data_IF_163674040437
#
_entry.id   IF_163674040437
#
_cell.length_a   1.000
_cell.length_b   1.000
_cell.length_c   1.000
_cell.angle_alpha   90.00
_cell.angle_beta   90.00
_cell.angle_gamma   90.00
#
_symmetry.space_group_name_H-M   'P 1'
#
loop_
_entity.id
_entity.type
_entity.pdbx_description
1 polymer ?
#
# COMPACT_ATOMS: atom_id res chain seq x y z
N UNK A 1 -17.10 -6.92 9.88
CA UNK A 1 -16.18 -6.53 9.61
C UNK A 1 -15.33 -6.09 10.63
N UNK A 2 -13.61 -6.73 10.15
CA UNK A 2 -13.00 -6.79 11.31
C UNK A 2 -12.51 -4.86 12.15
N UNK A 3 -12.51 -4.54 13.14
CA UNK A 3 -12.23 -2.99 13.36
C UNK A 3 -11.00 -2.51 12.79
N UNK A 4 -9.60 -3.45 12.52
CA UNK A 4 -8.78 -2.52 11.67
C UNK A 4 -9.00 -2.39 9.89
N UNK A 5 -10.26 -2.92 9.52
CA UNK A 5 -10.25 -2.52 7.60
C UNK A 5 -11.02 -1.44 7.59
N UNK A 6 -9.94 -1.29 6.34
CA UNK A 6 -10.51 0.07 5.72
C UNK A 6 -11.51 -0.07 5.11
N UNK A 7 -11.99 0.99 4.63
CA UNK A 7 -13.62 1.29 3.79
C UNK A 7 -13.13 0.60 2.68
N UNK A 8 -11.70 1.81 2.10
CA UNK A 8 -11.23 1.54 0.61
C UNK A 8 -9.36 0.85 0.65
N UNK A 9 -9.05 0.23 0.24
CA UNK A 9 -7.82 0.06 0.18
C UNK A 9 -6.75 1.00 -0.35
N UNK A 10 -5.78 0.95 0.40
CA UNK A 10 -4.66 1.82 0.01
C UNK A 10 -3.87 1.01 -1.40
N UNK A 11 -3.73 1.13 -2.32
CA UNK A 11 -2.92 0.45 -3.35
C UNK A 11 -1.57 1.54 -3.26
N UNK A 12 -0.48 0.31 -2.77
CA UNK A 12 0.99 0.67 -3.18
C UNK A 12 1.66 0.07 -3.56
N UNK A 13 3.27 0.30 -4.04
CA UNK A 13 4.10 -0.55 -4.82
C UNK A 13 4.95 -0.69 -3.71
N UNK A 14 5.24 -1.99 -3.69
CA UNK A 14 6.00 -3.14 -3.17
C UNK A 14 7.13 -3.64 -3.74
N UNK A 15 8.35 -3.67 -2.88
CA UNK A 15 9.76 -4.19 -3.62
C UNK A 15 9.92 -3.55 -5.03
N UNK A 16 9.83 -4.84 -5.91
CA UNK A 16 10.22 -4.30 -7.52
C UNK A 16 8.97 -3.50 -7.72
N UNK A 17 8.15 -2.78 -7.64
CA UNK A 17 7.05 -2.00 -8.14
C UNK A 17 5.84 -2.83 -8.71
N UNK A 18 5.41 -4.01 -7.99
CA UNK A 18 4.10 -4.39 -7.82
C UNK A 18 3.36 -3.51 -6.95
N UNK A 19 2.35 -3.21 -7.93
CA UNK A 19 0.71 -3.14 -6.90
C UNK A 19 0.49 -4.09 -5.64
N UNK A 20 0.60 -3.73 -4.54
CA UNK A 20 -0.32 -4.10 -3.57
C UNK A 20 -1.32 -3.16 -2.58
N UNK A 21 -2.69 -4.45 -2.42
CA UNK A 21 -3.87 -3.60 -1.69
C UNK A 21 -3.71 -3.40 -0.29
N UNK A 22 -3.31 -2.47 0.43
CA UNK A 22 -3.52 -2.59 1.91
C UNK A 22 -4.78 -2.19 2.41
N UNK A 23 -5.44 -3.44 2.87
CA UNK A 23 -6.75 -3.79 3.37
C UNK A 23 -7.22 -3.39 5.11
N UNK A 24 -6.18 -3.11 5.31
CA UNK A 24 -6.15 -2.90 6.95
C UNK A 24 -5.09 -2.56 8.01
N UNK A 25 -5.37 -1.62 8.79
CA UNK A 25 -4.28 -1.37 9.75
C UNK A 25 -3.42 -2.30 10.20
N UNK A 26 -3.22 -3.50 9.94
CA UNK A 26 -1.99 -4.30 10.10
C UNK A 26 -1.41 -4.41 9.18
N UNK A 27 -1.98 -4.92 7.86
CA UNK A 27 -1.04 -4.82 6.85
C UNK A 27 -0.54 -3.28 6.35
N UNK A 28 -1.10 -2.16 6.57
CA UNK A 28 -0.21 -0.68 6.40
C UNK A 28 0.87 -0.91 7.77
N UNK A 29 0.59 -1.18 8.83
CA UNK A 29 1.60 -1.34 10.22
C UNK A 29 2.77 -2.12 9.23
N UNK A 30 2.58 -3.71 9.28
CA UNK A 30 3.80 -4.38 9.01
C UNK A 30 4.16 -3.71 7.41
N UNK A 31 3.89 -3.23 6.22
CA UNK A 31 4.55 -2.79 5.17
C UNK A 31 5.53 -1.25 6.27
N UNK A 32 5.11 -0.63 7.29
CA UNK A 32 5.34 0.27 8.06
C UNK A 32 6.93 -0.17 8.92
N UNK A 33 6.92 -1.50 9.49
CA UNK A 33 7.65 -2.12 9.70
C UNK A 33 8.99 -2.40 8.92
N UNK A 34 8.60 -2.83 7.83
CA UNK A 34 9.57 -3.49 6.63
C UNK A 34 10.32 -2.46 6.42
N UNK A 35 9.65 -0.99 6.54
CA UNK A 35 10.72 0.02 6.24
C UNK A 35 11.78 0.21 6.35
N UNK A 36 12.85 0.92 4.96
CA UNK A 36 13.94 1.02 5.44
C UNK A 36 14.50 2.18 6.10
N UNK A 37 15.39 1.58 7.09
CA UNK A 37 15.22 2.64 8.23
C UNK A 37 16.42 3.79 7.76
N UNK A 38 17.16 3.88 6.64
CA UNK A 38 17.41 5.16 6.06
C UNK A 38 16.74 6.11 5.35
N UNK A 39 15.85 5.75 4.80
CA UNK A 39 14.31 6.05 4.55
C UNK A 39 12.95 6.58 5.65
N UNK A 40 13.37 6.28 7.08
CA UNK A 40 12.32 6.33 8.01
C UNK A 40 12.28 8.10 8.26
N UNK A 41 11.49 8.85 7.63
CA UNK A 41 11.15 9.93 8.97
C UNK A 41 9.75 10.11 9.89
N UNK A 42 9.27 11.64 9.51
CA UNK A 42 8.59 11.98 10.28
C UNK A 42 7.23 11.29 10.59
N UNK A 43 7.23 11.73 8.63
CA UNK A 43 5.63 10.70 8.30
C UNK A 43 5.84 9.44 8.63
N UNK A 44 6.36 8.63 8.35
CA UNK A 44 6.70 7.46 8.52
C UNK A 44 6.32 7.05 10.30
N UNK A 45 7.23 7.64 11.19
CA UNK A 45 6.91 7.29 12.12
C UNK A 45 5.28 8.20 12.84
N UNK A 46 4.51 9.01 11.80
CA UNK A 46 3.20 9.27 12.46
C UNK A 46 2.15 8.28 12.14
N UNK A 47 2.67 7.90 10.67
CA UNK A 47 1.91 6.24 10.20
C UNK A 47 1.54 5.03 11.25
N UNK A 48 3.04 4.72 11.53
CA UNK A 48 3.25 3.74 12.26
C UNK A 48 2.47 3.78 13.29
N UNK A 49 2.36 5.22 14.59
CA UNK A 49 1.70 5.00 15.64
C UNK A 49 0.40 5.07 15.09
N UNK A 50 -0.10 5.99 14.69
CA UNK A 50 -1.54 6.10 13.96
C UNK A 50 -1.77 4.27 13.97
N UNK A 51 -1.05 3.47 12.97
CA UNK A 51 -1.40 1.93 12.44
C UNK A 51 -1.30 1.31 13.80
N UNK A 52 -0.22 1.58 15.17
CA UNK A 52 -0.54 0.64 16.11
C UNK A 52 -2.25 1.37 16.95
N UNK A 53 -1.87 2.54 17.01
CA UNK A 53 -3.52 3.24 17.54
C UNK A 53 -4.58 2.52 17.16
N UNK A 54 -4.64 2.49 15.91
CA UNK A 54 -6.46 1.89 15.29
C UNK A 54 -5.86 0.41 15.64
N UNK A 55 -4.96 -0.40 15.79
CA UNK A 55 -5.15 -1.36 15.88
C UNK A 55 -5.14 -2.24 17.40
N UNK A 56 -4.58 -1.38 18.50
CA UNK A 56 -5.20 -0.69 19.58
C UNK A 56 -7.16 -0.65 19.83
N UNK A 57 -7.53 0.15 18.80
CA UNK A 57 -8.93 0.23 18.85
C UNK A 57 -9.22 1.69 19.80
N UNK A 58 -7.60 2.57 19.16
CA UNK A 58 -7.99 3.88 20.11
C UNK A 58 -8.18 5.13 19.16
N UNK A 59 -8.18 4.80 17.81
CA UNK A 59 -8.87 5.86 16.74
C UNK A 59 -9.29 4.70 15.56
N UNK A 60 -10.17 5.38 14.65
CA UNK A 60 -11.06 4.39 13.48
C UNK A 60 -10.03 4.23 12.73
N UNK A 61 -10.00 2.77 11.97
CA UNK A 61 -8.97 2.75 10.76
C UNK A 61 -8.62 3.34 9.97
N UNK A 62 -10.32 3.94 9.21
CA UNK A 62 -10.02 5.05 8.52
C UNK A 62 -9.07 6.24 8.91
N UNK A 63 -9.46 7.17 9.89
CA UNK A 63 -8.11 7.58 10.20
C UNK A 63 -6.58 7.20 9.76
N UNK A 64 -6.35 6.04 10.43
CA UNK A 64 -5.26 5.34 9.87
C UNK A 64 -4.91 5.40 8.76
N UNK A 65 -5.75 4.71 8.02
CA UNK A 65 -5.50 4.95 6.25
C UNK A 65 -5.48 6.07 5.52
N UNK A 66 -5.61 7.02 6.63
CA UNK A 66 -5.37 8.70 5.85
C UNK A 66 -4.49 8.76 5.97
N UNK A 67 -3.18 8.56 7.36
CA UNK A 67 -2.27 8.74 7.83
C UNK A 67 -1.16 8.05 6.49
N UNK A 68 -1.67 6.92 6.42
CA UNK A 68 -0.72 5.76 5.77
C UNK A 68 -0.66 6.09 4.01
N UNK A 69 -1.59 7.09 3.66
CA UNK A 69 -2.40 7.11 2.48
C UNK A 69 -1.23 8.06 1.90
N UNK A 70 -1.00 9.50 3.41
CA UNK A 70 -0.05 10.55 3.24
C UNK A 70 1.65 9.74 2.93
N UNK A 71 1.57 9.05 4.23
CA UNK A 71 3.46 8.61 4.10
C UNK A 71 3.35 7.81 2.92
N UNK A 72 2.48 7.15 2.09
CA UNK A 72 2.23 6.38 0.86
C UNK A 72 2.51 7.91 -0.14
N UNK A 73 1.95 8.43 -0.38
CA UNK A 73 2.04 10.18 -1.27
C UNK A 73 3.66 10.59 -1.12
N UNK A 74 3.83 10.87 0.14
CA UNK A 74 5.21 11.69 0.34
C UNK A 74 6.31 10.72 -0.29
N UNK A 75 6.46 9.31 0.03
CA UNK A 75 7.46 8.26 -0.61
C UNK A 75 7.40 7.73 -1.61
N UNK A 76 6.45 8.35 -2.75
CA UNK A 76 6.11 7.91 -4.02
C UNK A 76 5.53 6.82 -4.34
N UNK A 77 4.92 5.97 -3.39
CA UNK A 77 4.67 4.77 -2.71
C UNK A 77 3.14 4.38 -3.37
N UNK A 78 2.42 5.69 -4.06
CA UNK A 78 1.02 5.14 -4.53
C UNK A 78 0.80 4.36 -5.73
N UNK A 79 0.48 2.99 -5.63
CA UNK A 79 0.62 2.41 -6.89
C UNK A 79 -1.05 3.62 -7.79
N UNK A 80 -0.13 3.86 -9.33
CA UNK A 80 -1.26 4.53 -10.21
C UNK A 80 -2.63 4.21 -9.79
N UNK A 81 -3.66 4.67 -10.27
CA UNK A 81 -5.17 4.22 -10.08
C UNK A 81 -5.22 3.08 -11.27
N UNK A 82 -5.76 2.18 -10.85
CA UNK A 82 -5.39 0.42 -11.87
C UNK A 82 -6.28 0.55 -12.62
N UNK A 83 -6.98 1.46 -13.34
CA UNK A 83 -7.55 1.84 -14.33
C UNK A 83 -7.18 1.35 -15.47
N UNK A 84 -7.05 0.07 -16.33
CA UNK A 84 -6.54 -0.60 -17.81
C UNK A 84 -5.63 -0.53 -17.96
N UNK A 85 -4.19 -0.93 -17.85
CA UNK A 85 -2.66 -0.81 -18.35
C UNK A 85 -2.31 -2.55 -17.93
N UNK A 86 -2.70 -3.01 -17.32
CA UNK A 86 -1.87 -4.58 -16.89
C UNK A 86 -2.89 -5.49 -18.17
N UNK A 87 -3.80 -5.25 -18.60
CA UNK A 87 -4.41 -6.11 -19.83
C UNK A 87 -3.66 -6.21 -21.02
N UNK A 88 -3.26 -5.66 -21.45
CA UNK A 88 -2.33 -4.85 -22.37
C UNK A 88 -0.68 -6.20 -23.30
N UNK A 89 -0.24 -5.87 -21.73
CA UNK A 89 1.32 -6.28 -22.15
C UNK A 89 1.31 -7.83 -22.47
N UNK A 90 0.01 -9.04 -22.13
CA UNK A 90 -0.01 -10.52 -22.18
C UNK A 90 -0.40 -11.03 -23.66
N UNK A 91 -0.57 -9.85 -24.45
CA UNK A 91 -1.14 -10.11 -25.75
C UNK A 91 -0.44 -10.35 -26.95
N UNK A 92 0.71 -9.68 -26.90
CA UNK A 92 1.64 -9.15 -28.35
C UNK A 92 2.85 -10.05 -28.16
N UNK A 93 3.01 -11.28 -27.63
CA UNK A 93 4.09 -12.13 -27.64
C UNK A 93 4.13 -13.91 -27.92
N UNK A 94 3.27 -13.71 -29.01
CA UNK A 94 3.64 -15.54 -29.61
C UNK A 94 3.52 -15.11 -30.95
N UNK A 95 4.55 -15.47 -31.47
CA UNK A 95 5.48 -15.49 -32.81
C UNK A 95 5.21 -17.37 -32.68
N UNK A 96 4.54 -17.46 -33.59
CA UNK A 96 4.79 -18.72 -34.35
C UNK A 96 5.97 -19.12 -35.32
N UNK A 97 7.18 -19.33 -35.44
CA UNK A 97 7.85 -20.09 -35.98
C UNK A 97 7.24 -21.54 -36.52
N UNK A 98 7.00 -21.74 -37.45
CA UNK A 98 7.33 -23.26 -38.33
C UNK A 98 6.44 -22.85 -39.69
N UNK A 99 7.41 -22.83 -40.69
CA UNK A 99 7.82 -24.23 -41.42
C UNK A 99 8.65 -23.70 -42.93
#
# INVERSE_FOLDING_TARGET
>A
MKPDMFKEPVSILVGLGFPAEVRSAMDAYRHLVEWPAALRDHAHSVALKACGAALRGEIEAETARGLFAAFAEKHDLLAPETNAIVASRLRRDRDPHVR
#
